data_IF_172448145870
#
_entry.id   IF_172448145870
#
_cell.length_a   1.000
_cell.length_b   1.000
_cell.length_c   1.000
_cell.angle_alpha   90.00
_cell.angle_beta   90.00
_cell.angle_gamma   90.00
#
_symmetry.space_group_name_H-M   'P 1'
#
loop_
_entity.id
_entity.type
_entity.pdbx_description
1 polymer ?
#
# COMPACT_ATOMS: atom_id res chain seq x y z
N UNK A 1 -12.02 9.15 -2.36
CA UNK A 1 -12.67 7.97 -1.86
C UNK A 1 -10.96 7.23 -2.39
N UNK A 2 -9.61 7.21 -1.41
CA UNK A 2 -8.40 6.98 -2.36
C UNK A 2 -7.97 6.92 -1.85
N UNK A 3 -6.49 6.18 -1.48
CA UNK A 3 -5.27 6.25 -1.12
C UNK A 3 -4.24 7.45 -1.93
N UNK A 4 -3.18 7.90 -1.73
CA UNK A 4 -2.20 8.54 -2.33
C UNK A 4 -0.76 7.70 -1.84
N UNK A 5 0.00 7.39 -2.28
CA UNK A 5 1.02 6.49 -2.18
C UNK A 5 2.30 7.14 -2.98
N UNK A 6 3.29 8.17 -2.15
CA UNK A 6 4.97 7.93 -2.34
C UNK A 6 5.70 7.81 -1.85
N UNK A 7 6.69 7.01 -3.18
CA UNK A 7 8.09 6.47 -3.07
C UNK A 7 9.08 7.07 -3.48
N UNK A 8 10.50 6.72 -2.36
CA UNK A 8 11.66 7.61 -2.96
C UNK A 8 12.86 6.78 -2.40
N UNK A 9 13.54 5.59 -3.76
CA UNK A 9 14.72 5.30 -2.71
C UNK A 9 14.45 4.04 -3.42
N UNK A 10 15.74 2.93 -3.42
CA UNK A 10 15.44 1.78 -4.52
C UNK A 10 14.23 0.70 -4.27
N UNK A 11 14.52 0.30 -5.63
CA UNK A 11 12.70 -0.47 -5.65
C UNK A 11 11.25 0.09 -5.24
N UNK A 12 11.52 1.24 -5.34
CA UNK A 12 10.30 2.32 -5.06
C UNK A 12 9.03 1.52 -5.48
N UNK A 13 9.07 0.83 -6.69
CA UNK A 13 7.82 0.35 -7.21
C UNK A 13 7.44 -0.63 -6.50
N UNK A 14 8.28 -1.50 -5.82
CA UNK A 14 7.90 -2.61 -5.07
C UNK A 14 7.82 -2.48 -3.68
N UNK A 15 7.79 -1.34 -3.15
CA UNK A 15 7.48 -0.79 -2.13
C UNK A 15 5.92 0.11 -1.85
N UNK A 16 6.04 0.70 -3.17
CA UNK A 16 3.94 1.41 -3.52
C UNK A 16 3.64 0.29 -3.57
N UNK A 17 3.79 -0.80 -4.27
CA UNK A 17 2.62 -2.18 -4.17
C UNK A 17 2.92 -3.03 -3.22
N UNK A 18 3.65 -2.96 -2.25
CA UNK A 18 3.18 -3.10 -1.05
C UNK A 18 2.45 -2.30 0.09
N UNK A 19 2.72 -1.48 -0.05
CA UNK A 19 1.46 -0.59 0.81
C UNK A 19 0.29 -0.46 0.62
N UNK A 20 -0.28 -0.61 -1.16
CA UNK A 20 -1.04 -0.59 -1.59
C UNK A 20 -1.77 -1.75 -1.47
N UNK A 21 -1.14 -2.71 -1.58
CA UNK A 21 -1.55 -4.42 -1.15
C UNK A 21 -1.91 -4.65 0.61
N UNK A 22 -1.16 -4.09 1.55
CA UNK A 22 -1.34 -3.89 2.80
C UNK A 22 -2.85 -3.05 3.06
N UNK A 23 -3.13 -1.60 2.43
CA UNK A 23 -4.41 -1.39 2.63
C UNK A 23 -5.26 -2.04 2.04
N UNK A 24 -4.99 -2.61 0.65
CA UNK A 24 -5.99 -4.33 0.01
C UNK A 24 -6.77 -4.98 1.21
N UNK A 25 -5.55 -5.44 2.22
CA UNK A 25 -5.73 -6.74 2.68
C UNK A 25 -6.47 -6.05 4.12
N UNK A 26 -6.71 -5.05 4.77
CA UNK A 26 -6.74 -4.92 5.69
C UNK A 26 -7.87 -3.76 5.80
N UNK A 27 -8.26 -3.24 5.08
CA UNK A 27 -8.95 -2.70 4.54
C UNK A 27 -10.39 -2.68 4.09
N UNK A 28 -11.11 -1.82 4.69
CA UNK A 28 -12.67 -2.19 3.30
C UNK A 28 -13.39 -0.87 2.90
N UNK A 29 -14.44 -1.19 2.13
CA UNK A 29 -15.10 0.06 1.73
C UNK A 29 -14.41 0.52 0.17
N UNK A 30 -13.64 1.65 0.54
CA UNK A 30 -13.09 2.09 -1.41
C UNK A 30 -11.86 1.95 -1.46
N UNK A 31 -11.47 0.85 -1.80
CA UNK A 31 -10.09 0.19 -2.14
C UNK A 31 -10.22 -1.10 -2.95
N UNK A 32 -8.83 -1.69 -3.66
CA UNK A 32 -9.28 -2.69 -4.54
C UNK A 32 -9.89 -2.42 -5.98
N UNK A 33 -9.83 -1.72 -6.32
CA UNK A 33 -10.74 -1.44 -7.72
C UNK A 33 -9.31 -0.30 -8.94
N UNK A 34 -9.76 0.63 -9.16
CA UNK A 34 -9.13 1.59 -9.93
C UNK A 34 -7.76 1.44 -9.02
N UNK A 35 -6.55 1.57 -10.23
CA UNK A 35 -4.95 1.98 -9.42
C UNK A 35 -4.12 2.28 -11.11
N UNK A 36 -3.34 3.65 -10.21
CA UNK A 36 -2.76 4.21 -11.28
C UNK A 36 -1.49 4.32 -10.59
N UNK A 37 -0.40 3.99 -11.19
CA UNK A 37 0.65 3.64 -11.10
C UNK A 37 1.90 4.53 -11.72
N UNK A 38 2.68 5.46 -11.20
CA UNK A 38 3.60 6.02 -12.32
C UNK A 38 5.22 6.31 -11.62
N UNK A 39 6.16 6.06 -13.10
CA UNK A 39 7.56 5.71 -12.33
C UNK A 39 8.29 6.34 -12.92
N UNK A 40 9.21 7.03 -12.04
CA UNK A 40 9.88 7.59 -13.48
C UNK A 40 11.47 6.88 -13.22
N UNK A 41 12.35 7.05 -14.17
CA UNK A 41 13.84 6.49 -13.78
C UNK A 41 14.57 7.49 -14.10
N UNK A 42 15.86 7.41 -13.79
CA UNK A 42 16.70 8.36 -13.68
C UNK A 42 17.18 9.15 -15.16
N UNK A 43 16.74 8.55 -16.19
CA UNK A 43 16.77 10.08 -17.41
C UNK A 43 15.33 10.50 -17.11
N UNK A 44 15.02 10.91 -15.94
CA UNK A 44 13.60 11.85 -15.55
C UNK A 44 12.17 11.04 -16.30
N UNK A 45 12.19 9.85 -17.65
CA UNK A 45 11.41 9.53 -18.25
C UNK A 45 9.94 8.67 -17.43
N UNK A 46 8.77 9.09 -17.50
CA UNK A 46 7.96 8.48 -16.67
C UNK A 46 6.86 7.79 -17.59
N UNK A 47 6.86 6.51 -17.03
CA UNK A 47 6.05 5.57 -16.90
C UNK A 47 4.65 5.44 -16.18
N UNK A 48 4.05 4.68 -16.95
CA UNK A 48 2.59 4.49 -16.19
C UNK A 48 2.00 2.97 -16.39
N UNK A 49 1.51 2.46 -15.31
CA UNK A 49 0.16 1.30 -15.22
C UNK A 49 -0.82 2.09 -14.71
N UNK A 50 -1.99 1.05 -15.37
CA UNK A 50 -3.37 1.45 -14.62
C UNK A 50 -4.38 0.51 -14.84
N UNK A 51 -5.09 0.96 -14.14
CA UNK A 51 -6.81 -0.22 -14.18
C UNK A 51 -7.84 0.02 -13.50
N UNK A 52 -8.74 -0.21 -13.92
CA UNK A 52 -10.11 0.16 -13.10
C UNK A 52 -10.16 -1.06 -12.45
N UNK A 53 -9.89 -2.05 -12.47
CA UNK A 53 -10.53 -3.41 -11.18
C UNK A 53 -9.09 -3.85 -11.22
N UNK A 54 -9.29 -4.34 -9.75
CA UNK A 54 -8.47 -5.30 -9.22
C UNK A 54 -6.96 -4.64 -8.54
N UNK A 55 -7.14 -3.57 -8.37
CA UNK A 55 -5.75 -2.73 -7.86
C UNK A 55 -4.75 -2.92 -7.95
N UNK A 56 -4.17 -3.41 -6.94
CA UNK A 56 -2.32 -3.96 -7.20
C UNK A 56 -2.26 -5.09 -7.83
N UNK A 57 -2.75 -5.54 -8.18
CA UNK A 57 -2.41 -7.18 -8.76
C UNK A 57 -2.86 -6.91 -10.05
N UNK A 58 -4.14 -5.91 -10.63
CA UNK A 58 -4.21 -5.99 -12.37
C UNK A 58 -3.10 -4.93 -12.72
N UNK A 59 -2.01 -4.33 -12.53
CA UNK A 59 -1.57 -3.52 -12.68
C UNK A 59 0.00 -3.91 -13.50
N UNK A 60 -0.31 -3.93 -14.57
CA UNK A 60 0.97 -4.54 -15.60
C UNK A 60 2.47 -4.02 -15.33
N UNK A 61 3.25 -4.39 -14.67
CA UNK A 61 5.04 -3.91 -14.92
C UNK A 61 5.72 -4.44 -15.71
N UNK A 62 5.93 -3.71 -16.09
CA UNK A 62 7.88 -3.40 -17.06
C UNK A 62 8.44 -3.93 -15.85
N UNK A 63 9.37 -5.29 -15.96
CA UNK A 63 10.31 -5.58 -15.01
C UNK A 63 11.45 -4.44 -15.16
N UNK A 64 11.49 -3.56 -16.05
CA UNK A 64 12.51 -2.88 -16.11
C UNK A 64 12.59 -1.75 -14.78
N UNK A 65 11.20 -1.57 -14.34
CA UNK A 65 10.67 -0.75 -13.14
C UNK A 65 10.74 -0.64 -12.02
N UNK A 66 10.76 -2.50 -11.94
CA UNK A 66 11.47 -3.00 -10.60
C UNK A 66 12.82 -2.23 -9.73
N UNK A 67 13.39 -1.37 -10.51
CA UNK A 67 14.58 -0.82 -10.38
C UNK A 67 14.72 0.89 -10.14
N UNK A 68 13.57 0.78 -10.44
CA UNK A 68 13.15 2.57 -10.54
C UNK A 68 13.03 3.34 -9.02
N UNK A 69 13.56 4.53 -8.72
CA UNK A 69 14.10 5.08 -7.24
C UNK A 69 13.22 5.96 -6.88
N UNK A 70 11.81 5.93 -7.55
CA UNK A 70 10.93 6.98 -8.09
C UNK A 70 9.62 6.13 -8.24
N UNK A 71 8.27 6.18 -7.55
CA UNK A 71 7.01 5.71 -7.43
C UNK A 71 6.14 6.59 -6.61
N UNK A 72 4.73 7.07 -7.67
CA UNK A 72 3.91 7.07 -6.91
C UNK A 72 2.49 6.92 -7.75
N UNK A 73 1.56 6.47 -6.50
CA UNK A 73 0.62 5.37 -6.88
C UNK A 73 -0.57 6.19 -6.05
N UNK A 74 -1.86 6.12 -6.70
CA UNK A 74 -3.07 6.77 -6.51
C UNK A 74 -4.03 5.20 -6.66
N UNK A 75 -4.87 5.02 -5.14
CA UNK A 75 -5.71 3.90 -5.64
C UNK A 75 -7.13 4.10 -5.10
N UNK A 76 -8.32 3.55 -5.59
CA UNK A 76 -9.64 3.44 -5.05
C UNK A 76 -10.39 2.06 -5.22
N UNK A 77 -11.44 2.12 -4.66
CA UNK A 77 -12.90 0.97 -5.32
C UNK A 77 -13.34 1.21 -6.70
N UNK A 78 -14.42 2.52 -6.18
CA UNK A 78 -14.99 2.52 -7.70
C UNK A 78 -14.03 3.13 -8.80
N UNK A 79 -14.95 2.84 -9.87
CA UNK A 79 -14.10 2.86 -11.86
C UNK A 79 -14.04 4.64 -11.51
N UNK A 80 -13.11 4.79 -12.16
CA UNK A 80 -12.84 6.58 -12.65
C UNK A 80 -12.93 6.77 -13.65
N UNK A 81 -13.49 8.20 -14.14
CA UNK A 81 -13.91 8.68 -15.46
C UNK A 81 -12.13 8.43 -16.55
N UNK A 82 -11.93 8.38 -17.36
CA UNK A 82 -10.82 8.14 -18.29
C UNK A 82 -10.47 9.70 -18.61
N UNK A 83 -9.07 10.13 -18.89
CA UNK A 83 -7.96 8.73 -19.03
C UNK A 83 -7.43 8.80 -17.34
N UNK A 84 -7.62 7.77 -16.82
CA UNK A 84 -7.16 7.43 -15.19
C UNK A 84 -5.79 8.22 -14.87
N UNK A 85 -4.78 8.84 -15.72
CA UNK A 85 -3.69 9.48 -15.44
C UNK A 85 -3.61 10.76 -15.29
N UNK A 86 -5.19 11.16 -15.33
CA UNK A 86 -5.67 12.75 -15.01
C UNK A 86 -5.42 12.55 -13.29
N UNK A 87 -5.93 11.20 -12.52
CA UNK A 87 -5.91 11.27 -11.21
C UNK A 87 -4.38 11.49 -10.72
N UNK A 88 -2.93 11.07 -11.47
CA UNK A 88 -1.92 11.46 -11.12
C UNK A 88 -1.02 11.72 -12.44
N UNK A 89 -0.80 13.10 -12.43
CA UNK A 89 -0.29 13.23 -13.67
C UNK A 89 1.42 13.80 -12.99
N UNK A 90 2.14 13.92 -14.05
CA UNK A 90 3.44 13.71 -13.68
C UNK A 90 4.14 15.06 -14.69
N UNK A 91 5.43 15.55 -14.62
CA UNK A 91 6.19 16.11 -15.18
C UNK A 91 7.22 15.46 -15.31
N UNK A 92 7.92 14.65 -16.56
CA UNK A 92 9.37 14.40 -16.35
C UNK A 92 10.49 15.14 -16.29
N UNK A 93 11.24 14.70 -15.03
CA UNK A 93 12.56 15.36 -14.78
C UNK A 93 11.81 15.93 -13.60
N UNK A 94 10.56 16.26 -13.12
CA UNK A 94 10.84 16.78 -12.34
C UNK A 94 9.76 16.34 -11.33
N UNK A 95 8.21 16.26 -11.24
CA UNK A 95 7.50 15.04 -10.35
C UNK A 95 6.71 14.56 -10.39
N UNK A 96 6.30 13.19 -9.85
CA UNK A 96 4.99 12.93 -9.66
C UNK A 96 4.05 13.30 -8.75
N UNK A 97 2.99 13.72 -9.12
CA UNK A 97 2.04 14.37 -8.38
C UNK A 97 0.59 12.86 -8.20
N UNK A 98 0.84 12.63 -6.88
CA UNK A 98 -0.50 11.73 -6.11
C UNK A 98 -1.52 12.34 -5.37
N UNK A 99 -2.48 12.11 -4.90
CA UNK A 99 -2.88 12.26 -3.83
C UNK A 99 -4.51 11.54 -3.40
N UNK A 100 -5.04 12.38 -2.81
CA UNK A 100 -6.51 11.64 -2.80
C UNK A 100 -7.82 12.28 -2.53
N UNK A 101 -8.79 11.72 -3.00
CA UNK A 101 -10.22 12.29 -2.97
C UNK A 101 -10.12 12.32 -4.51
N UNK A 102 -10.14 14.19 -4.84
CA UNK A 102 -10.62 14.72 -6.27
C UNK A 102 -9.44 15.20 -6.98
N UNK A 103 -7.66 15.34 -6.75
CA UNK A 103 -6.95 16.28 -6.91
C UNK A 103 -7.05 16.81 -8.06
N UNK A 104 -7.77 16.19 -9.31
CA UNK A 104 -7.91 16.36 -10.33
C UNK A 104 -9.01 17.32 -10.73
N UNK A 105 -9.68 18.16 -9.66
CA UNK A 105 -10.94 19.06 -9.50
C UNK A 105 -10.76 20.52 -10.55
N UNK A 106 -10.99 20.71 -11.29
CA UNK A 106 -10.59 21.86 -12.13
C UNK A 106 -10.78 22.83 -10.91
N UNK A 107 -10.15 24.06 -11.36
CA UNK A 107 -9.96 25.16 -10.72
C UNK A 107 -10.75 26.45 -11.26
N UNK A 108 -11.19 27.38 -10.93
CA UNK A 108 -11.28 28.58 -11.84
C UNK A 108 -10.81 28.85 -12.56
N UNK A 109 -9.63 28.83 -12.57
CA UNK A 109 -9.18 29.36 -13.97
C UNK A 109 -8.86 27.91 -15.29
N UNK A 110 -10.07 26.71 -15.13
CA UNK A 110 -9.65 26.04 -15.51
C UNK A 110 -8.51 24.69 -15.72
N UNK A 111 -7.65 25.00 -14.61
CA UNK A 111 -6.70 23.91 -14.53
C UNK A 111 -6.76 23.09 -13.69
N UNK A 112 -6.83 21.91 -13.30
CA UNK A 112 -6.95 20.89 -11.91
C UNK A 112 -5.75 21.06 -11.13
N UNK A 113 -6.24 21.12 -9.90
CA UNK A 113 -5.75 21.18 -8.81
C UNK A 113 -3.87 20.21 -8.95
N UNK A 114 -4.15 19.52 -8.91
CA UNK A 114 -3.27 18.51 -9.16
C UNK A 114 -2.12 18.86 -10.22
N UNK A 115 -2.44 19.85 -10.90
CA UNK A 115 -1.91 20.26 -12.26
C UNK A 115 -0.87 21.74 -12.09
N UNK A 116 -2.06 22.13 -11.48
CA UNK A 116 -1.35 23.68 -10.40
C UNK A 116 -0.24 23.64 -9.61
N UNK A 117 -0.53 22.78 -8.85
CA UNK A 117 1.01 22.45 -7.81
C UNK A 117 2.52 21.69 -8.83
N UNK A 118 2.33 20.93 -9.91
CA UNK A 118 3.03 20.69 -11.20
C UNK A 118 3.43 21.72 -11.89
N UNK A 119 3.19 22.82 -12.00
CA UNK A 119 3.49 24.01 -12.76
C UNK A 119 3.94 24.79 -11.72
N UNK A 120 3.97 24.71 -10.53
CA UNK A 120 4.60 25.73 -9.60
C UNK A 120 6.34 24.77 -9.35
N UNK A 121 6.10 23.25 -9.06
CA UNK A 121 7.22 22.80 -9.54
C UNK A 121 8.11 22.75 -10.75
N UNK A 122 7.40 23.23 -11.67
CA UNK A 122 8.26 23.48 -12.68
C UNK A 122 9.03 24.38 -13.03
N UNK A 123 8.11 25.57 -12.17
CA UNK A 123 9.34 27.06 -12.37
C UNK A 123 10.19 26.59 -10.79
N UNK A 124 10.52 25.69 -10.54
CA UNK A 124 11.81 25.75 -9.34
C UNK A 124 11.27 25.69 -8.21
N UNK A 125 10.07 26.28 -7.65
CA UNK A 125 10.01 25.91 -6.39
C UNK A 125 9.56 24.83 -5.57
N UNK A 126 9.81 24.87 -4.08
CA UNK A 126 10.15 23.56 -3.61
C UNK A 126 9.21 22.95 -3.49
N UNK A 127 8.78 21.64 -3.00
CA UNK A 127 7.76 20.84 -3.28
C UNK A 127 6.46 20.71 -1.92
N UNK A 128 7.29 21.38 -0.90
CA UNK A 128 6.54 21.99 0.38
C UNK A 128 5.73 23.64 0.04
N UNK A 129 6.45 24.03 -0.86
CA UNK A 129 5.84 25.58 -1.25
C UNK A 129 4.45 25.29 -2.45
N UNK A 130 5.33 24.41 -3.22
CA UNK A 130 4.25 24.02 -4.47
C UNK A 130 2.82 23.48 -4.00
N UNK A 131 2.31 22.43 -2.95
CA UNK A 131 1.24 21.90 -2.41
C UNK A 131 1.18 22.57 -1.61
N UNK A 132 1.58 23.23 -0.19
CA UNK A 132 0.97 24.11 0.66
C UNK A 132 0.43 25.39 0.13
N UNK A 133 0.85 26.21 -0.92
CA UNK A 133 0.26 27.21 -1.41
C UNK A 133 -0.86 26.92 -2.83
N UNK A 134 -0.66 25.93 -3.04
CA UNK A 134 -2.42 25.14 -3.78
C UNK A 134 -3.14 24.56 -3.04
N UNK A 135 -3.25 23.64 -2.15
CA UNK A 135 -4.13 23.57 -1.01
C UNK A 135 -4.89 24.92 -0.08
N UNK A 136 -4.04 25.77 0.02
CA UNK A 136 -4.72 26.83 0.72
C UNK A 136 -5.36 28.11 -0.13
N UNK A 137 -4.90 27.87 -1.53
CA UNK A 137 -5.31 28.69 -2.70
C UNK A 137 -6.46 28.03 -2.58
N UNK A 138 -7.23 26.99 -2.48
CA UNK A 138 -8.10 26.15 -2.53
C UNK A 138 -9.12 25.53 -1.56
N UNK A 139 -9.27 26.02 -0.26
CA UNK A 139 -9.39 25.22 0.70
C UNK A 139 -10.66 24.45 1.19
N UNK A 140 -11.51 24.88 0.39
CA UNK A 140 -12.52 24.15 0.32
C UNK A 140 -13.12 22.37 -1.05
N UNK A 141 -11.84 22.50 -1.55
CA UNK A 141 -11.82 21.76 -2.32
C UNK A 141 -11.53 20.08 -1.30
N UNK A 142 -12.25 19.33 -2.05
CA UNK A 142 -12.39 17.96 -2.27
C UNK A 142 -11.17 16.93 -2.19
N UNK A 143 -10.18 17.55 -1.72
CA UNK A 143 -8.40 16.65 -2.15
C UNK A 143 -7.62 16.83 -1.14
N UNK A 144 -6.24 16.27 -1.30
CA UNK A 144 -5.58 16.22 -0.62
C UNK A 144 -4.44 15.64 -1.84
N UNK A 145 -3.15 16.75 -1.84
CA UNK A 145 -2.05 16.73 -2.46
C UNK A 145 -0.88 15.79 -2.54
N UNK A 146 -0.05 14.73 -2.97
CA UNK A 146 1.11 14.50 -2.84
C UNK A 146 2.23 14.77 -3.90
N UNK A 147 3.24 15.09 -3.67
CA UNK A 147 4.58 14.73 -4.86
C UNK A 147 5.85 14.01 -4.38
N UNK A 148 6.11 13.08 -5.36
CA UNK A 148 7.76 12.73 -5.34
C UNK A 148 8.62 13.50 -6.45
N UNK A 149 9.29 14.62 -6.14
CA UNK A 149 10.29 14.83 -6.98
C UNK A 149 11.53 14.11 -7.54
N UNK A 150 11.99 14.25 -9.04
CA UNK A 150 13.05 13.71 -9.92
C UNK A 150 14.26 13.77 -8.66
N UNK A 151 14.63 14.17 -7.61
CA UNK A 151 15.23 14.43 -6.65
C UNK A 151 15.22 13.88 -5.15
N UNK A 152 14.09 13.47 -5.37
CA UNK A 152 13.30 12.39 -4.14
C UNK A 152 12.95 12.69 -2.60
N UNK A 153 12.68 14.15 -2.79
CA UNK A 153 11.89 15.12 -1.87
C UNK A 153 10.03 14.66 -2.46
N UNK A 154 9.76 14.23 -0.82
CA UNK A 154 8.12 13.74 -1.08
C UNK A 154 7.62 15.09 -0.03
N UNK A 155 6.36 15.87 -0.81
CA UNK A 155 5.37 16.90 0.20
C UNK A 155 4.27 16.21 -0.01
N UNK A 156 3.31 16.81 1.06
CA UNK A 156 2.14 17.09 0.95
C UNK A 156 1.27 17.61 1.46
N UNK A 157 -0.06 17.72 1.09
CA UNK A 157 -0.89 18.35 2.00
C UNK A 157 -2.55 18.04 1.78
N UNK A 158 -3.29 18.42 2.79
CA UNK A 158 -4.81 18.51 2.70
C UNK A 158 -5.31 19.61 3.09
N UNK A 159 -6.04 20.02 1.75
CA UNK A 159 -7.09 20.90 1.98
C UNK A 159 -8.09 21.22 3.07
N UNK A 160 -8.49 22.26 3.93
CA UNK A 160 -8.80 22.10 5.12
C UNK A 160 -10.51 21.56 5.21
N UNK A 161 -10.82 21.45 4.13
CA UNK A 161 -12.00 20.67 3.74
C UNK A 161 -11.66 18.93 4.44
N UNK A 162 -10.68 18.69 3.83
CA UNK A 162 -9.98 17.13 3.96
C UNK A 162 -9.46 17.51 5.13
N UNK A 163 -8.96 18.06 5.94
CA UNK A 163 -8.53 18.20 7.23
C UNK A 163 -9.41 18.08 8.16
N UNK A 164 -10.97 18.78 8.33
CA UNK A 164 -11.87 18.30 8.84
C UNK A 164 -13.06 17.03 9.12
N UNK A 165 -12.18 15.69 8.22
CA UNK A 165 -12.51 14.46 7.95
C UNK A 165 -12.13 13.82 9.23
N UNK A 166 -13.39 12.88 9.95
CA UNK A 166 -13.01 11.61 10.69
C UNK A 166 -12.12 10.72 10.46
N UNK A 167 -11.82 10.35 9.00
CA UNK A 167 -11.66 9.04 8.40
C UNK A 167 -10.24 9.41 7.35
N UNK A 168 -9.37 10.46 8.12
CA UNK A 168 -8.47 10.80 7.64
C UNK A 168 -7.13 9.81 8.60
N UNK A 169 -6.53 9.55 7.46
CA UNK A 169 -4.91 8.54 8.05
C UNK A 169 -3.92 9.35 6.90
N UNK A 170 -2.74 9.62 7.10
CA UNK A 170 -1.51 9.87 6.52
C UNK A 170 -0.30 9.76 7.91
N UNK A 171 0.60 9.35 7.11
CA UNK A 171 2.27 8.56 7.19
C UNK A 171 3.04 8.75 6.62
N UNK A 172 4.40 9.00 7.32
CA UNK A 172 5.38 9.13 5.87
C UNK A 172 6.69 8.67 7.51
N UNK A 173 7.66 8.02 6.63
CA UNK A 173 9.04 7.69 6.98
C UNK A 173 10.16 8.32 6.10
N UNK A 174 10.79 8.74 6.86
CA UNK A 174 12.67 9.32 6.12
C UNK A 174 13.27 8.95 6.60
N UNK A 175 13.77 8.41 5.87
CA UNK A 175 15.39 7.34 6.22
C UNK A 175 16.65 8.24 4.90
N UNK A 176 17.84 7.76 5.70
CA UNK A 176 18.63 8.77 4.47
C UNK A 176 18.82 8.56 3.19
N UNK A 177 18.23 7.44 2.32
CA UNK A 177 18.21 7.02 1.69
C UNK A 177 16.96 6.58 0.82
N UNK A 178 15.61 6.42 1.59
CA UNK A 178 14.55 5.98 0.99
C UNK A 178 13.33 6.97 2.24
N UNK A 179 12.29 7.23 1.48
CA UNK A 179 11.25 7.72 1.78
C UNK A 179 9.90 7.25 1.33
N UNK A 180 8.44 7.35 2.15
CA UNK A 180 7.98 6.71 2.07
C UNK A 180 6.67 7.90 2.79
N UNK A 181 5.57 8.09 2.01
CA UNK A 181 4.31 8.96 2.49
C UNK A 181 2.92 7.77 1.79
N UNK A 182 2.46 8.15 2.67
CA UNK A 182 0.72 7.82 2.12
C UNK A 182 -0.51 8.89 3.00
N UNK A 183 -0.97 8.74 2.17
CA UNK A 183 -2.64 9.26 2.57
C UNK A 183 -3.69 8.59 2.15
N UNK A 184 -4.63 8.85 3.10
CA UNK A 184 -5.99 8.25 2.80
C UNK A 184 -7.21 8.19 3.25
N UNK A 185 -8.59 8.27 2.78
CA UNK A 185 -9.59 8.16 3.58
C UNK A 185 -10.83 7.31 3.30
N UNK A 186 -12.23 7.07 3.59
CA UNK A 186 -12.98 6.62 3.16
C UNK A 186 -12.58 4.64 2.53
N UNK A 187 -11.54 4.28 3.67
CA UNK A 187 -10.90 3.35 3.76
C UNK A 187 -11.46 2.59 4.91
N UNK A 188 -12.05 1.84 5.39
CA UNK A 188 -12.06 1.50 6.55
C UNK A 188 -11.47 0.11 6.85
N UNK A 189 -11.04 0.24 8.26
CA UNK A 189 -10.05 -0.96 9.19
C UNK A 189 -10.64 -1.04 10.03
N UNK A 190 -10.51 -2.35 10.94
CA UNK A 190 -10.63 -2.79 12.29
C UNK A 190 -10.75 -1.88 13.36
N UNK A 191 -11.10 -1.73 14.14
CA UNK A 191 -11.18 -0.53 14.85
C UNK A 191 -10.01 -0.71 16.21
N UNK A 192 -9.11 -1.23 16.08
CA UNK A 192 -7.81 -1.53 16.84
C UNK A 192 -6.83 -1.15 16.06
N UNK A 193 -7.01 -1.34 14.84
CA UNK A 193 -5.66 -1.25 14.03
C UNK A 193 -5.74 0.56 13.29
N UNK A 194 -7.20 1.10 13.71
CA UNK A 194 -6.90 2.47 12.87
C UNK A 194 -6.52 3.43 13.41
N UNK A 195 -5.86 3.70 14.84
CA UNK A 195 -4.72 4.38 15.75
C UNK A 195 -3.19 4.49 14.61
N UNK A 196 -3.08 3.13 14.31
CA UNK A 196 -1.81 2.39 13.77
C UNK A 196 -1.99 2.73 12.13
N UNK A 197 -2.82 2.57 11.53
CA UNK A 197 -3.17 2.22 10.04
C UNK A 197 -1.79 3.07 8.94
N UNK A 198 -1.48 4.10 9.58
CA UNK A 198 -0.19 4.89 8.45
C UNK A 198 0.50 4.56 8.93
N UNK A 199 1.41 4.25 10.18
CA UNK A 199 2.66 3.51 10.72
C UNK A 199 2.91 2.08 9.94
N UNK A 200 1.58 1.24 10.00
CA UNK A 200 1.63 -0.10 9.33
C UNK A 200 1.26 0.26 8.09
N UNK A 201 1.06 0.69 7.82
CA UNK A 201 1.21 1.19 5.95
C UNK A 201 3.04 1.68 5.64
N UNK A 202 2.92 2.74 6.16
CA UNK A 202 5.04 2.80 6.04
C UNK A 202 5.49 1.44 6.38
N UNK A 203 5.61 0.83 7.50
CA UNK A 203 6.23 0.04 7.53
C UNK A 203 6.33 -1.56 6.98
N UNK A 204 5.35 -1.86 6.16
CA UNK A 204 5.49 -2.74 5.30
C UNK A 204 6.29 -2.28 3.95
N UNK A 205 6.53 -0.97 4.01
CA UNK A 205 7.15 -0.40 2.57
C UNK A 205 8.31 -1.33 3.05
N UNK A 206 8.89 -1.13 4.09
CA UNK A 206 10.60 -0.89 4.29
C UNK A 206 11.05 -2.45 5.03
N UNK A 207 10.44 -3.76 4.38
CA UNK A 207 10.16 -5.10 5.12
C UNK A 207 11.56 -5.08 4.68
N UNK A 208 13.26 -4.66 5.71
CA UNK A 208 14.41 -5.39 5.78
C UNK A 208 14.58 -6.60 5.99
N UNK A 209 15.15 -7.99 5.67
CA UNK A 209 15.45 -8.65 6.47
C UNK A 209 16.63 -8.65 7.25
N UNK A 210 16.02 -8.30 8.64
CA UNK A 210 17.13 -7.85 9.80
C UNK A 210 16.23 -7.67 10.72
N UNK A 211 16.39 -8.95 11.75
CA UNK A 211 15.36 -8.79 13.21
C UNK A 211 16.24 -8.08 14.06
N UNK A 212 15.90 -6.67 14.66
CA UNK A 212 16.47 -5.83 15.69
C UNK A 212 15.51 -4.53 16.21
N UNK A 213 14.49 -4.13 15.05
CA UNK A 213 13.04 -3.39 16.22
C UNK A 213 12.13 -4.71 16.43
N UNK A 214 11.78 -4.57 17.16
CA UNK A 214 10.32 -5.19 17.64
C UNK A 214 9.06 -3.90 17.74
N UNK A 215 9.19 -3.75 16.41
CA UNK A 215 8.44 -2.05 16.18
C UNK A 215 7.95 -2.55 14.71
N UNK A 216 7.20 -2.64 14.16
CA UNK A 216 6.58 -2.83 12.98
C UNK A 216 5.68 -3.69 12.40
N UNK A 217 5.63 -3.44 11.16
CA UNK A 217 4.31 -4.49 10.76
C UNK A 217 5.62 -5.11 9.42
N UNK A 218 4.76 -6.71 8.95
CA UNK A 218 5.48 -7.12 7.51
C UNK A 218 4.29 -7.55 7.04
N UNK A 219 4.53 -7.53 5.59
CA UNK A 219 3.55 -8.23 4.26
C UNK A 219 4.26 -9.86 4.17
N UNK A 220 3.57 -10.62 5.00
CA UNK A 220 4.29 -12.21 4.12
C UNK A 220 3.63 -12.50 3.02
N UNK A 221 3.98 -13.46 2.42
CA UNK A 221 3.57 -14.17 1.48
C UNK A 221 3.09 -15.75 1.96
N UNK A 222 2.25 -16.32 1.46
CA UNK A 222 1.79 -17.70 1.63
C UNK A 222 1.46 -18.21 -0.13
N UNK A 223 2.70 -19.00 -0.25
CA UNK A 223 2.72 -20.18 -1.14
C UNK A 223 1.33 -20.61 -1.63
N UNK A 224 1.43 -20.56 -2.86
CA UNK A 224 0.11 -22.29 -3.61
C UNK A 224 1.00 -23.33 -2.68
N UNK A 225 0.13 -23.94 -1.64
CA UNK A 225 0.22 -25.28 -1.76
C UNK A 225 1.25 -24.97 -0.36
N UNK A 226 1.02 -23.95 0.36
CA UNK A 226 1.47 -23.61 2.17
C UNK A 226 0.83 -24.89 2.53
N UNK A 227 1.66 -26.20 3.33
CA UNK A 227 1.96 -27.00 4.49
C UNK A 227 0.92 -26.26 5.33
N UNK A 228 -0.22 -27.24 5.61
CA UNK A 228 -1.28 -27.13 6.56
C UNK A 228 -1.28 -28.02 7.85
N UNK A 229 -0.68 -27.54 9.01
CA UNK A 229 -0.60 -29.52 9.89
C UNK A 229 -0.68 -29.32 11.18
N UNK A 230 -1.33 -30.05 11.40
CA UNK A 230 -2.15 -30.28 13.24
C UNK A 230 -0.98 -30.23 14.40
N UNK A 231 -1.59 -28.75 15.00
CA UNK A 231 -1.07 -28.89 16.54
C UNK A 231 -1.56 -28.68 17.94
N UNK A 232 -1.45 -28.62 18.67
CA UNK A 232 -2.37 -28.01 19.71
C UNK A 232 -2.89 -26.52 20.14
N UNK A 233 -1.90 -25.82 19.15
CA UNK A 233 -2.04 -24.28 19.13
C UNK A 233 -2.04 -23.52 17.68
N UNK A 234 -2.43 -22.89 17.33
CA UNK A 234 -2.63 -22.29 15.89
C UNK A 234 -0.82 -21.30 16.03
N UNK A 235 -0.57 -21.51 15.16
CA UNK A 235 1.02 -20.65 14.61
C UNK A 235 1.43 -20.38 13.13
N UNK A 236 1.96 -19.37 12.77
CA UNK A 236 2.43 -19.68 11.70
C UNK A 236 3.96 -19.20 11.57
N UNK A 237 4.56 -20.30 10.55
CA UNK A 237 6.13 -20.39 10.75
C UNK A 237 6.71 -19.40 9.25
N UNK A 238 7.14 -18.73 9.26
CA UNK A 238 8.05 -17.91 8.85
C UNK A 238 9.25 -17.89 8.43
N UNK A 239 9.72 -17.74 7.07
CA UNK A 239 10.80 -17.34 6.49
C UNK A 239 11.11 -15.48 7.10
N UNK A 240 11.84 -15.15 7.91
CA UNK A 240 11.68 -14.05 7.74
C UNK A 240 13.05 -13.32 6.64
N UNK A 241 14.05 -13.89 5.76
CA UNK A 241 14.66 -13.48 4.99
C UNK A 241 14.06 -12.83 4.01
N UNK A 242 12.92 -14.29 3.81
CA UNK A 242 12.34 -14.12 2.26
C UNK A 242 10.90 -13.69 2.66
N UNK A 243 10.48 -13.31 3.68
CA UNK A 243 9.08 -12.74 3.94
C UNK A 243 8.33 -13.77 3.55
N UNK A 244 8.36 -14.91 3.48
CA UNK A 244 7.30 -16.29 3.36
C UNK A 244 6.82 -17.52 4.06
N UNK A 245 5.73 -17.36 4.14
CA UNK A 245 5.05 -18.93 5.13
C UNK A 245 5.67 -19.86 4.69
N UNK A 246 6.36 -20.75 5.57
CA UNK A 246 6.55 -21.88 5.22
C UNK A 246 5.64 -22.96 5.49
N UNK A 247 4.62 -22.93 6.66
CA UNK A 247 3.85 -23.31 7.11
C UNK A 247 3.12 -22.70 8.17
N UNK A 248 1.63 -23.49 7.87
CA UNK A 248 0.47 -23.27 8.78
C UNK A 248 0.54 -24.63 10.09
N UNK A 249 0.55 -23.84 11.55
CA UNK A 249 0.22 -25.02 11.82
C UNK A 249 -0.99 -24.71 12.62
N UNK A 250 -2.17 -25.48 12.30
CA UNK A 250 -3.62 -25.51 12.76
C UNK A 250 -4.15 -26.20 14.52
N UNK A 251 -5.19 -25.72 14.92
CA UNK A 251 -5.47 -26.68 16.08
C UNK A 251 -7.02 -26.80 15.80
N UNK A 252 -7.54 -25.75 14.87
CA UNK A 252 -8.99 -26.38 14.10
C UNK A 252 -8.83 -27.75 13.98
N UNK A 253 -9.59 -28.94 14.37
CA UNK A 253 -9.94 -30.36 14.25
C UNK A 253 -10.66 -30.32 12.64
N UNK A 254 -11.40 -29.40 12.74
CA UNK A 254 -11.99 -29.51 11.20
C UNK A 254 -11.41 -29.09 9.93
N UNK A 255 -10.83 -28.04 10.22
CA UNK A 255 -9.79 -27.81 9.10
C UNK A 255 -8.89 -28.99 8.73
N UNK A 256 -8.35 -29.77 9.76
CA UNK A 256 -7.96 -31.45 9.27
C UNK A 256 -8.44 -32.26 8.50
N UNK A 257 -9.86 -32.12 8.49
CA UNK A 257 -10.81 -33.57 7.91
C UNK A 257 -11.30 -33.01 6.45
N UNK A 258 -11.57 -31.53 6.46
CA UNK A 258 -12.69 -31.04 5.56
C UNK A 258 -11.90 -30.60 4.52
N UNK A 259 -12.43 -30.65 3.21
CA UNK A 259 -11.71 -30.01 1.83
C UNK A 259 -12.36 -28.65 1.67
N UNK A 260 -12.01 -27.55 0.97
CA UNK A 260 -12.66 -26.16 0.35
C UNK A 260 -12.26 -25.00 1.68
N UNK A 261 -13.55 -24.38 1.50
CA UNK A 261 -12.82 -22.90 2.13
C UNK A 261 -12.69 -22.91 3.19
N UNK A 262 -12.12 -22.76 3.73
CA UNK A 262 -11.70 -22.40 5.27
C UNK A 262 -10.76 -20.99 5.92
N UNK A 263 -11.57 -20.99 7.16
CA UNK A 263 -10.15 -19.78 7.71
C UNK A 263 -8.92 -20.93 8.52
N UNK A 264 -8.10 -20.31 7.74
CA UNK A 264 -6.58 -21.25 7.99
C UNK A 264 -6.04 -20.42 9.46
N UNK A 265 -5.76 -19.49 9.63
CA UNK A 265 -5.33 -18.37 10.34
C UNK A 265 -6.71 -18.09 11.27
N UNK A 266 -6.68 -17.35 12.44
CA UNK A 266 -7.43 -16.15 12.83
C UNK A 266 -6.44 -14.97 13.46
N UNK A 267 -7.24 -13.96 13.57
CA UNK A 267 -6.32 -12.83 13.89
C UNK A 267 -5.78 -12.74 15.41
N UNK A 268 -4.66 -12.30 15.71
CA UNK A 268 -3.64 -12.80 16.54
C UNK A 268 -3.08 -13.78 16.58
N UNK A 269 -3.30 -14.74 16.02
CA UNK A 269 -2.28 -15.52 15.56
C UNK A 269 -0.74 -15.51 15.26
N UNK A 270 0.02 -16.15 16.73
CA UNK A 270 1.67 -15.96 16.44
C UNK A 270 2.09 -16.50 14.77
N UNK A 271 3.17 -15.49 14.57
CA UNK A 271 3.90 -15.80 13.52
C UNK A 271 5.51 -16.13 14.20
N UNK A 272 6.33 -16.76 13.85
CA UNK A 272 7.51 -17.75 14.62
C UNK A 272 8.37 -17.95 13.16
N UNK A 273 9.69 -17.46 13.42
CA UNK A 273 10.38 -18.10 12.52
C UNK A 273 10.67 -20.03 12.76
N UNK A 274 11.49 -20.44 12.10
CA UNK A 274 11.86 -22.39 12.47
C UNK A 274 12.63 -22.47 13.47
N UNK A 275 13.04 -21.69 14.07
CA UNK A 275 13.87 -21.39 15.25
C UNK A 275 13.26 -21.26 16.49
N UNK A 276 12.01 -20.84 16.10
CA UNK A 276 10.85 -20.32 17.37
C UNK A 276 10.91 -18.90 17.48
N UNK A 277 11.63 -18.03 16.84
CA UNK A 277 11.20 -16.57 17.51
C UNK A 277 10.27 -16.06 17.03
N UNK A 278 9.69 -15.44 18.04
CA UNK A 278 8.19 -14.72 17.65
C UNK A 278 8.48 -13.31 16.71
N UNK A 279 7.75 -13.26 15.85
CA UNK A 279 8.52 -12.14 14.79
C UNK A 279 6.87 -11.05 15.07
N UNK A 280 6.20 -11.30 15.47
CA UNK A 280 4.60 -10.67 15.56
C UNK A 280 3.38 -11.55 15.09
N UNK A 281 2.79 -11.02 15.92
CA UNK A 281 0.94 -11.56 15.44
C UNK A 281 0.11 -11.23 14.12
N UNK A 282 -0.63 -11.95 13.41
CA UNK A 282 -1.38 -11.90 12.40
C UNK A 282 -2.55 -10.81 12.78
N UNK A 283 -2.58 -9.81 11.94
CA UNK A 283 -3.57 -8.70 12.28
C UNK A 283 -4.87 -9.07 11.60
N UNK A 284 -4.95 -10.03 11.01
CA UNK A 284 -6.42 -10.48 10.01
C UNK A 284 -6.55 -11.91 9.80
N UNK A 285 -7.73 -12.48 9.51
CA UNK A 285 -8.20 -13.79 9.46
C UNK A 285 -7.58 -13.97 8.10
N UNK A 286 -6.89 -15.09 8.07
CA UNK A 286 -6.70 -16.00 6.37
C UNK A 286 -7.36 -16.82 5.69
N UNK A 287 -8.18 -16.49 4.78
CA UNK A 287 -8.88 -17.39 4.46
C UNK A 287 -8.16 -17.73 3.02
N UNK A 288 -8.87 -19.36 3.21
CA UNK A 288 -8.01 -19.53 1.44
C UNK A 288 -9.03 -21.46 1.44
N UNK A 289 -8.49 -22.12 0.06
CA UNK A 289 -9.14 -23.31 0.00
C UNK A 289 -8.72 -24.30 0.46
N UNK A 290 -8.38 -25.35 1.30
CA UNK A 290 -7.84 -26.37 1.63
C UNK A 290 -7.89 -27.80 0.27
N UNK A 291 -6.79 -28.06 0.46
CA UNK A 291 -6.70 -29.28 -0.47
C UNK A 291 -5.98 -30.26 0.03
N UNK A 292 -5.88 -31.43 0.04
CA UNK A 292 -5.63 -32.08 1.00
C UNK A 292 -4.65 -31.47 2.26
N UNK A 293 -3.33 -31.50 2.71
CA UNK A 293 -2.58 -31.39 3.80
C UNK A 293 -2.06 -29.38 3.34
N UNK A 294 -2.76 -28.99 2.05
CA UNK A 294 -2.59 -27.63 1.57
C UNK A 294 -3.13 -26.93 1.81
N UNK A 295 -2.63 -25.31 1.99
CA UNK A 295 -3.69 -24.35 1.34
C UNK A 295 -3.10 -23.62 0.15
N UNK A 296 -4.42 -23.19 -0.37
CA UNK A 296 -3.95 -22.54 -1.97
C UNK A 296 -4.89 -21.40 -2.06
N UNK A 297 -4.99 -20.54 -2.98
CA UNK A 297 -6.03 -19.57 -3.44
C UNK A 297 -7.33 -20.29 -3.29
N UNK A 298 -8.39 -19.12 -3.14
CA UNK A 298 -9.79 -19.98 -3.15
C UNK A 298 -9.95 -19.97 -5.23
N UNK A 299 -9.57 -19.17 -6.03
CA UNK A 299 -9.57 -19.67 -6.85
C UNK A 299 -8.25 -18.96 -7.68
N UNK A 300 -8.07 -19.85 -9.11
CA UNK A 300 -6.76 -19.67 -9.47
C UNK A 300 -6.01 -18.36 -9.72
N UNK A 301 -7.36 -16.98 -10.39
CA UNK A 301 -7.20 -16.03 -10.68
C UNK A 301 -7.00 -15.00 -9.72
N UNK A 302 -7.66 -15.34 -8.87
CA UNK A 302 -7.47 -14.64 -7.07
C UNK A 302 -5.95 -14.25 -6.87
N UNK A 303 -5.78 -13.21 -6.33
CA UNK A 303 -4.14 -12.36 -5.45
C UNK A 303 -3.72 -13.63 -4.64
N UNK A 304 -1.99 -13.85 -4.89
CA UNK A 304 -1.70 -15.01 -4.08
C UNK A 304 -1.65 -14.93 -2.45
N UNK A 305 -2.07 -15.51 -1.49
CA UNK A 305 -2.54 -15.70 -0.42
C UNK A 305 -1.59 -14.63 0.19
N UNK A 306 -2.34 -13.39 1.18
CA UNK A 306 -0.66 -12.96 1.86
C UNK A 306 -1.27 -12.54 3.26
N UNK A 307 -0.02 -12.73 4.38
CA UNK A 307 -0.48 -12.30 5.73
C UNK A 307 -0.17 -10.74 5.60
N UNK A 308 -0.71 -9.88 7.03
CA UNK A 308 0.38 -8.95 7.36
C UNK A 308 0.03 -9.20 9.12
N UNK A 309 1.71 -9.30 9.47
CA UNK A 309 1.87 -9.39 10.71
C UNK A 309 2.37 -8.12 11.26
N UNK A 310 1.51 -7.67 12.57
CA UNK A 310 2.72 -6.87 13.44
C UNK A 310 2.98 -7.22 14.68
N UNK A 311 4.17 -6.45 14.97
CA UNK A 311 5.20 -6.65 16.32
C UNK A 311 4.27 -6.06 17.83
N UNK A 312 3.43 -5.35 17.61
CA UNK A 312 2.56 -4.63 18.89
C UNK A 312 1.19 -4.01 18.71
N UNK A 313 0.22 -4.50 17.78
CA UNK A 313 -0.70 -4.20 17.25
C UNK A 313 -1.93 -5.01 18.34
#
# INVERSE_FOLDING_TARGET
MTIGIAVAGEHAVVHALRVLRCAEILGTGSIGGFAVLAVMGDDGAVHYSQTQDGGSHALELDPAWLNYQRAALISSGPHRPEPLQQFLPSLPGVALMTGHRLPNRLTPTGLPLNQLALQTLQQGSSPEYAIQNTVAAYPEYDAGLMAVTADGHIAYANTERVARRPDQHHGAQQYQDKKVAVMLNSIFFAPHLTPHIATLLCDVAWQEPAPSSQTGAMLLTVPDHCPLLPAPHDQIVVDPITATVQCIYTADPFVQHAEGRCVAIQGGCAAVTTDGYVLGTCLHDLLGHKLGDHLQRVLPHHPPLSLIIGAHV
#
